data_IF_182309052907
#
_entry.id   IF_182309052907
#
_cell.length_a   1.000
_cell.length_b   1.000
_cell.length_c   1.000
_cell.angle_alpha   90.00
_cell.angle_beta   90.00
_cell.angle_gamma   90.00
#
_symmetry.space_group_name_H-M   'P 1'
#
loop_
_entity.id
_entity.type
_entity.pdbx_description
1 polymer ?
#
# COMPACT_ATOMS: atom_id res chain seq x y z
N UNK A 1 -3.55 7.02 16.60
CA UNK A 1 -2.36 6.02 15.83
C UNK A 1 -2.80 5.38 14.06
N UNK A 2 -2.33 6.06 13.37
CA UNK A 2 -2.61 5.73 11.81
C UNK A 2 -1.77 4.35 11.39
N UNK A 3 -2.71 3.31 10.90
CA UNK A 3 -2.28 2.50 10.69
C UNK A 3 -2.36 2.08 9.03
N UNK A 4 -1.18 1.89 8.51
CA UNK A 4 -1.27 1.60 6.84
C UNK A 4 -0.80 0.40 6.50
N UNK A 5 -1.93 -0.11 5.74
CA UNK A 5 -1.67 -1.17 4.76
C UNK A 5 -0.91 -0.87 3.17
N UNK A 6 -0.36 -1.80 2.66
CA UNK A 6 0.71 -1.14 1.55
C UNK A 6 0.78 -2.18 0.62
N UNK A 7 0.69 -1.56 -0.35
CA UNK A 7 0.64 -2.22 -2.07
C UNK A 7 1.93 -1.62 -2.70
N UNK A 8 3.34 -2.80 -2.46
CA UNK A 8 4.52 -2.61 -3.27
C UNK A 8 4.38 -3.00 -4.39
N UNK A 9 5.02 -2.47 -6.07
CA UNK A 9 5.34 -2.73 -6.69
C UNK A 9 5.65 -1.88 -8.19
N UNK A 10 6.27 -1.62 -9.06
CA UNK A 10 6.79 -1.01 -9.69
C UNK A 10 5.50 -1.12 -11.14
N UNK A 11 6.27 -0.46 -12.04
CA UNK A 11 5.13 -0.32 -13.24
C UNK A 11 4.68 -0.96 -13.87
N UNK A 12 3.44 -1.21 -14.07
CA UNK A 12 2.66 -2.42 -14.71
C UNK A 12 2.58 -3.94 -13.80
N UNK A 13 2.51 -3.67 -12.85
CA UNK A 13 2.60 -4.68 -11.76
C UNK A 13 0.97 -5.02 -11.19
N UNK A 14 0.10 -4.43 -12.18
CA UNK A 14 -1.80 -4.60 -12.24
C UNK A 14 -1.79 -3.68 -9.98
N UNK A 15 -0.79 -3.03 -9.91
CA UNK A 15 -1.44 -2.55 -8.24
C UNK A 15 -2.60 -2.19 -8.21
N UNK A 16 -2.69 -0.76 -9.34
CA UNK A 16 -3.99 0.49 -9.20
C UNK A 16 -5.69 -1.37 -9.60
N UNK A 17 -4.82 -2.08 -10.36
CA UNK A 17 -6.26 -3.26 -10.34
C UNK A 17 -6.19 -4.00 -9.44
N UNK A 18 -5.44 -4.13 -8.72
CA UNK A 18 -5.44 -5.48 -7.66
C UNK A 18 -6.40 -4.65 -6.44
N UNK A 19 -6.04 -3.14 -6.34
CA UNK A 19 -7.10 -1.70 -4.94
C UNK A 19 -7.98 -1.68 -4.95
N UNK A 20 -8.65 -1.60 -7.08
CA UNK A 20 -9.57 -1.72 -7.18
C UNK A 20 -10.23 -3.18 -7.17
N UNK A 21 -9.93 -3.98 -6.80
CA UNK A 21 -10.55 -5.36 -6.83
C UNK A 21 -10.42 -5.93 -5.41
N UNK A 22 -9.52 -5.32 -4.57
CA UNK A 22 -9.30 -5.51 -2.94
C UNK A 22 -11.10 -4.82 -2.49
N UNK A 23 -10.77 -3.48 -2.92
CA UNK A 23 -11.87 -2.38 -2.19
C UNK A 23 -13.10 -2.27 -2.99
N UNK A 24 -12.95 -2.67 -4.06
CA UNK A 24 -14.74 -2.22 -4.95
C UNK A 24 -14.33 -0.74 -5.40
N UNK A 25 -13.59 0.07 -4.83
CA UNK A 25 -13.46 1.21 -5.10
C UNK A 25 -12.85 1.68 -6.48
N UNK A 26 -13.63 2.72 -7.15
CA UNK A 26 -13.48 3.28 -8.71
C UNK A 26 -12.34 4.61 -8.52
N UNK A 27 -12.43 5.26 -7.53
CA UNK A 27 -11.61 6.83 -7.15
C UNK A 27 -11.08 6.50 -5.70
N UNK A 28 -10.48 7.96 -5.60
CA UNK A 28 -9.71 8.22 -3.71
C UNK A 28 -10.94 8.00 -3.41
N UNK A 29 -11.18 7.69 -2.17
CA UNK A 29 -12.21 7.81 -1.05
C UNK A 29 -12.30 6.81 0.03
N UNK A 30 -13.04 6.79 1.28
CA UNK A 30 -13.23 6.22 2.25
C UNK A 30 -14.26 4.77 1.80
N UNK A 31 -13.86 3.79 2.35
CA UNK A 31 -15.02 2.57 2.32
C UNK A 31 -14.60 1.95 3.89
N UNK A 32 -16.09 1.45 4.12
CA UNK A 32 -15.86 0.26 4.98
C UNK A 32 -15.29 -1.57 4.57
N UNK A 33 -14.40 -2.05 5.07
CA UNK A 33 -14.02 -3.43 5.18
C UNK A 33 -14.75 -4.45 6.34
N UNK A 34 -15.81 -5.63 6.42
CA UNK A 34 -15.52 -6.01 7.20
C UNK A 34 -14.14 -7.01 7.19
N UNK A 35 -13.62 -7.40 8.57
CA UNK A 35 -12.88 -8.29 9.28
C UNK A 35 -13.26 -8.87 10.02
N UNK A 36 -12.38 -9.62 10.64
CA UNK A 36 -12.31 -10.74 11.62
C UNK A 36 -12.36 -10.00 13.12
N UNK A 37 -11.99 -8.88 13.21
CA UNK A 37 -12.53 -8.10 14.23
C UNK A 37 -13.70 -7.50 14.19
N UNK A 38 -14.22 -6.72 13.40
CA UNK A 38 -15.06 -5.67 12.92
C UNK A 38 -15.36 -5.28 11.63
N UNK A 39 -15.84 -4.26 11.35
CA UNK A 39 -15.62 -2.98 10.00
C UNK A 39 -14.36 -2.22 10.52
N UNK A 40 -13.98 -2.06 9.81
CA UNK A 40 -12.82 -1.09 9.52
C UNK A 40 -13.05 -0.39 8.55
N UNK A 41 -12.91 1.36 8.66
CA UNK A 41 -12.86 2.62 7.79
C UNK A 41 -11.49 2.62 7.07
N UNK A 42 -11.06 2.42 5.90
CA UNK A 42 -10.27 2.71 5.55
C UNK A 42 -10.05 3.28 4.38
N UNK A 43 -9.37 4.33 4.00
CA UNK A 43 -9.02 5.72 3.05
C UNK A 43 -7.89 5.18 2.21
N UNK A 44 -8.35 4.80 0.29
CA UNK A 44 -6.94 4.33 -0.01
C UNK A 44 -7.05 5.57 -1.28
N UNK A 45 -6.14 5.12 -1.78
CA UNK A 45 -5.18 5.73 -3.78
C UNK A 45 -5.40 4.41 -4.23
N UNK A 46 -6.01 4.75 -5.29
CA UNK A 46 -5.50 4.08 -6.12
C UNK A 46 -4.63 3.86 -7.34
N UNK A 47 -4.07 4.45 -7.25
CA UNK A 47 -2.27 5.12 -8.00
C UNK A 47 -1.52 5.34 -6.87
N UNK A 48 -0.12 4.90 -7.31
CA UNK A 48 1.08 5.16 -6.75
C UNK A 48 0.51 6.66 -6.23
N UNK A 49 1.20 6.58 -4.45
CA UNK A 49 1.53 8.09 -4.23
C UNK A 49 2.55 8.92 -5.06
N UNK A 50 3.45 8.15 -5.52
CA UNK A 50 4.79 8.72 -6.79
C UNK A 50 4.13 8.97 -7.62
N UNK A 51 2.91 8.17 -8.22
CA UNK A 51 2.49 8.58 -9.25
C UNK A 51 1.73 9.87 -9.34
N UNK A 52 1.03 10.24 -8.36
CA UNK A 52 -0.02 11.39 -7.93
C UNK A 52 0.82 12.69 -7.37
N UNK A 53 1.95 12.30 -7.58
CA UNK A 53 3.27 13.40 -7.54
C UNK A 53 3.18 14.29 -5.59
N UNK A 54 2.71 12.95 -4.91
CA UNK A 54 2.62 13.70 -3.42
C UNK A 54 3.54 12.97 -2.90
N UNK A 55 4.32 13.84 -2.15
CA UNK A 55 5.16 13.18 -1.51
C UNK A 55 5.06 12.39 -0.18
N UNK A 56 5.75 12.16 1.42
CA UNK A 56 5.43 11.19 1.81
C UNK A 56 4.81 12.46 2.95
N UNK A 57 5.44 13.68 3.28
CA UNK A 57 5.01 14.69 4.20
C UNK A 57 3.61 15.35 4.13
N UNK A 58 3.73 15.58 2.04
CA UNK A 58 2.30 15.96 2.33
C UNK A 58 1.22 14.97 2.38
N UNK A 59 1.51 13.81 2.32
CA UNK A 59 0.86 12.33 2.49
C UNK A 59 0.03 12.80 3.69
N UNK A 60 1.11 12.25 5.00
CA UNK A 60 0.81 12.67 5.93
C UNK A 60 0.09 13.23 6.51
N UNK A 61 0.39 14.97 6.56
CA UNK A 61 -0.49 15.68 6.87
C UNK A 61 -1.63 16.03 6.24
N UNK A 62 -2.13 15.49 5.15
CA UNK A 62 -3.12 15.61 4.23
C UNK A 62 -4.35 13.98 5.12
N UNK A 63 -3.60 13.18 5.68
CA UNK A 63 -4.34 11.87 6.23
C UNK A 63 -4.26 12.65 7.88
N UNK A 64 -3.74 13.44 8.45
CA UNK A 64 -3.83 13.99 9.77
C UNK A 64 -5.17 15.18 9.60
N UNK A 65 -5.10 16.14 8.75
CA UNK A 65 -5.97 16.86 8.78
C UNK A 65 -7.43 16.22 8.39
N UNK A 66 -7.34 14.93 7.25
CA UNK A 66 -8.58 14.04 7.39
C UNK A 66 -9.36 13.34 8.54
N UNK A 67 -7.99 13.23 9.71
CA UNK A 67 -8.33 12.00 10.27
C UNK A 67 -8.85 10.73 10.62
N UNK A 68 -8.32 10.22 9.14
CA UNK A 68 -8.04 8.61 9.34
C UNK A 68 -7.20 8.35 9.88
N UNK A 69 -7.85 6.90 10.33
CA UNK A 69 -7.23 6.16 11.15
C UNK A 69 -6.23 4.84 10.11
N UNK A 70 -7.03 4.39 8.97
CA UNK A 70 -7.02 3.22 8.27
C UNK A 70 -6.08 3.61 7.05
N UNK A 71 -5.53 3.33 6.68
CA UNK A 71 -5.24 4.12 5.06
C UNK A 71 -4.86 2.78 3.97
N UNK A 72 -5.22 2.36 3.10
CA UNK A 72 -4.66 1.87 1.55
C UNK A 72 -4.10 2.48 0.67
N UNK A 73 -2.94 2.22 0.65
CA UNK A 73 -1.69 3.05 -0.42
C UNK A 73 -1.22 1.99 -1.13
N UNK A 74 -0.70 2.13 -2.20
CA UNK A 74 0.01 1.29 -3.37
C UNK A 74 1.46 2.57 -3.51
N UNK A 75 2.39 1.63 -3.65
CA UNK A 75 3.80 2.84 -3.78
C UNK A 75 4.28 1.85 -5.05
N UNK A 76 5.16 2.48 -5.30
CA UNK A 76 6.17 1.93 -5.96
C UNK A 76 7.90 1.61 -5.17
N UNK A 77 8.63 0.12 -6.02
CA UNK A 77 9.70 0.29 -5.40
C UNK A 77 10.79 1.03 -5.62
N UNK A 78 11.06 1.19 -6.59
CA UNK A 78 11.84 1.72 -6.58
C UNK A 78 12.14 3.51 -7.03
N UNK A 79 11.18 4.09 -6.17
CA UNK A 79 11.10 5.88 -6.95
C UNK A 79 10.93 6.57 -8.04
N UNK A 80 10.36 7.20 -7.97
CA UNK A 80 10.16 8.03 -9.45
C UNK A 80 11.22 9.00 -9.71
N UNK A 81 12.11 8.88 -10.58
CA UNK A 81 12.69 9.51 -11.70
C UNK A 81 12.17 10.95 -11.89
N UNK A 82 11.25 10.78 -12.71
CA UNK A 82 10.49 11.92 -12.88
C UNK A 82 9.88 12.49 -11.85
N UNK A 83 10.19 13.95 -11.48
CA UNK A 83 9.86 14.74 -10.55
C UNK A 83 10.34 14.48 -9.24
N UNK A 84 11.37 13.71 -9.23
CA UNK A 84 12.61 13.08 -7.94
C UNK A 84 11.59 12.27 -6.75
N UNK A 85 10.67 11.75 -7.06
CA UNK A 85 10.07 10.92 -6.04
C UNK A 85 11.10 9.87 -5.25
N UNK A 86 10.53 9.46 -4.13
CA UNK A 86 11.14 8.62 -3.28
C UNK A 86 10.46 7.43 -3.68
N UNK A 87 11.52 6.37 -3.11
CA UNK A 87 11.41 4.74 -3.27
C UNK A 87 10.13 4.23 -2.40
N UNK A 88 9.55 3.43 -2.26
CA UNK A 88 8.37 2.82 -1.62
C UNK A 88 9.09 2.66 -0.15
N UNK A 89 10.16 2.26 -0.18
CA UNK A 89 11.04 2.16 1.84
C UNK A 89 11.07 3.70 1.78
N UNK A 90 11.63 4.58 1.43
CA UNK A 90 11.75 6.20 2.12
C UNK A 90 10.08 6.56 2.26
N UNK A 91 8.95 5.91 1.96
CA UNK A 91 7.60 6.55 2.39
C UNK A 91 7.51 5.83 3.62
N UNK A 92 7.95 4.48 3.65
CA UNK A 92 7.90 3.66 4.96
C UNK A 92 8.52 4.08 6.12
N UNK A 93 9.90 4.77 5.88
CA UNK A 93 10.69 5.31 6.97
C UNK A 93 9.92 6.51 7.43
N UNK A 94 9.42 7.08 6.58
CA UNK A 94 8.47 8.55 7.07
C UNK A 94 7.40 8.38 7.82
N UNK A 95 6.76 7.44 7.23
CA UNK A 95 5.42 6.95 7.70
C UNK A 95 5.42 6.31 9.36
N UNK A 96 6.92 5.63 9.92
CA UNK A 96 7.29 5.54 10.85
C UNK A 96 7.66 6.09 12.05
N UNK A 97 8.36 7.27 11.18
CA UNK A 97 9.02 8.41 11.90
C UNK A 97 7.49 9.50 12.72
N UNK A 98 6.67 9.44 11.65
CA UNK A 98 5.59 9.91 11.91
C UNK A 98 4.90 9.05 13.02
N UNK A 99 5.30 8.01 13.54
CA UNK A 99 4.68 7.49 14.52
C UNK A 99 3.34 6.97 13.55
N UNK A 100 3.18 6.10 12.89
CA UNK A 100 2.51 5.03 12.21
C UNK A 100 2.48 3.78 12.00
N UNK A 101 1.67 3.01 12.13
CA UNK A 101 1.88 1.53 12.35
C UNK A 101 1.57 0.69 10.68
N UNK A 102 2.91 0.25 10.44
CA UNK A 102 2.44 -0.58 9.26
C UNK A 102 2.30 -1.97 9.49
N UNK A 103 0.66 -2.37 9.02
CA UNK A 103 0.15 -3.50 9.36
C UNK A 103 0.71 -5.04 8.55
N UNK A 104 0.60 -4.78 7.11
CA UNK A 104 1.04 -5.34 5.74
C UNK A 104 1.65 -4.92 4.84
N UNK A 105 2.86 -5.42 4.60
CA UNK A 105 3.15 -5.42 3.03
C UNK A 105 2.81 -6.17 1.90
N UNK A 106 2.25 -5.78 1.05
CA UNK A 106 2.27 -6.63 -0.26
C UNK A 106 3.46 -6.20 -1.73
N UNK A 107 4.01 -6.96 -1.88
CA UNK A 107 5.03 -6.88 -3.16
C UNK A 107 4.67 -7.61 -4.31
N UNK A 108 4.36 -6.76 -5.35
CA UNK A 108 3.55 -7.49 -6.61
C UNK A 108 4.68 -6.90 -7.66
N UNK A 109 5.11 -8.44 -8.16
CA UNK A 109 6.17 -9.12 -9.50
C UNK A 109 7.66 -9.07 -9.07
N UNK A 110 7.92 -9.23 -7.64
CA UNK A 110 8.81 -9.50 -6.73
C UNK A 110 9.24 -10.89 -6.47
N UNK A 111 10.19 -11.44 -6.05
CA UNK A 111 10.53 -12.16 -4.76
C UNK A 111 10.75 -12.16 -3.83
N UNK A 112 11.52 -11.20 -3.97
CA UNK A 112 12.42 -10.16 -3.17
C UNK A 112 12.33 -8.89 -3.61
N UNK A 113 12.62 -8.33 -1.94
CA UNK A 113 12.88 -6.45 -2.39
C UNK A 113 13.84 -6.52 -3.08
N UNK A 114 14.08 -5.17 -3.79
CA UNK A 114 15.21 -5.03 -4.61
C UNK A 114 16.89 -5.24 -3.22
N UNK A 115 17.72 -5.45 -4.02
CA UNK A 115 18.91 -5.30 -3.33
C UNK A 115 19.51 -4.10 -2.89
N UNK A 116 19.35 -3.84 -1.31
CA UNK A 116 19.46 -2.81 -0.71
C UNK A 116 18.39 -2.08 -0.13
N UNK A 117 17.01 -2.94 -0.35
CA UNK A 117 15.82 -2.14 -0.18
C UNK A 117 15.64 -3.10 1.33
N UNK A 118 16.03 -2.45 2.69
CA UNK A 118 15.28 -3.39 4.13
C UNK A 118 14.56 -2.81 4.80
N UNK A 119 12.96 -3.42 5.11
CA UNK A 119 11.87 -3.15 5.59
C UNK A 119 12.30 -2.22 6.85
N UNK A 120 11.77 -1.36 7.28
CA UNK A 120 12.19 -1.13 8.56
C UNK A 120 11.73 -2.27 9.67
N UNK A 121 12.70 -1.99 10.87
CA UNK A 121 12.21 -2.70 12.18
C UNK A 121 10.93 -2.96 12.27
N UNK A 122 10.06 -3.66 12.93
CA UNK A 122 8.80 -4.20 13.61
C UNK A 122 7.61 -4.58 12.58
N UNK A 123 8.12 -4.11 11.54
CA UNK A 123 7.51 -4.70 10.28
C UNK A 123 6.92 -6.18 10.00
N UNK A 124 5.56 -6.40 10.13
CA UNK A 124 5.47 -7.94 9.57
C UNK A 124 5.73 -8.26 8.19
N UNK A 125 6.62 -9.92 8.05
CA UNK A 125 6.71 -10.14 7.06
C UNK A 125 5.91 -10.01 5.62
N UNK A 126 6.71 -9.32 4.88
CA UNK A 126 5.94 -8.92 3.24
C UNK A 126 5.68 -10.06 2.99
N UNK A 127 3.95 -9.98 2.01
CA UNK A 127 3.82 -11.19 1.09
C UNK A 127 3.96 -10.70 -0.27
N UNK A 128 4.98 -11.60 -0.66
CA UNK A 128 5.57 -11.11 -2.49
C UNK A 128 4.33 -12.55 -2.88
N UNK A 129 3.62 -11.68 -4.09
CA UNK A 129 2.60 -12.26 -5.42
C UNK A 129 3.72 -12.18 -6.53
N UNK A 130 5.05 -12.93 -7.14
CA UNK A 130 5.76 -12.99 -7.92
C UNK A 130 5.35 -12.94 -9.34
N UNK A 131 4.32 -13.61 -9.44
CA UNK A 131 3.68 -13.51 -10.68
C UNK A 131 2.52 -12.53 -11.04
N UNK A 132 2.50 -11.35 -10.33
CA UNK A 132 1.17 -10.48 -10.13
C UNK A 132 0.85 -10.62 -11.75
N UNK A 133 1.58 -9.98 -12.62
CA UNK A 133 1.40 -9.87 -14.33
C UNK A 133 0.42 -10.94 -14.65
N UNK A 134 1.08 -11.90 -14.56
CA UNK A 134 -0.02 -13.47 -14.76
C UNK A 134 -0.80 -13.48 -14.44
N UNK A 135 -1.37 -13.20 -13.24
CA UNK A 135 -2.89 -13.13 -12.53
C UNK A 135 -3.65 -12.55 -12.98
N UNK A 136 -4.92 -12.88 -12.97
CA UNK A 136 -5.73 -11.73 -12.27
C UNK A 136 -6.00 -11.04 -11.05
N UNK A 137 -6.59 -9.84 -11.39
CA UNK A 137 -6.11 -8.68 -10.27
C UNK A 137 -7.19 -9.20 -9.49
N UNK A 138 -8.63 -9.90 -9.71
CA UNK A 138 -9.77 -10.54 -8.35
C UNK A 138 -8.58 -11.76 -7.68
N UNK A 139 -7.91 -12.41 -7.98
CA UNK A 139 -7.43 -13.47 -7.82
C UNK A 139 -6.21 -13.19 -6.81
N UNK A 140 -5.22 -11.92 -7.07
CA UNK A 140 -4.16 -11.40 -5.93
C UNK A 140 -5.20 -10.46 -5.20
N UNK A 141 -6.52 -10.07 -5.52
CA UNK A 141 -7.00 -9.36 -4.16
C UNK A 141 -7.06 -10.34 -2.85
N UNK A 142 -8.36 -11.09 -3.75
CA UNK A 142 -8.50 -12.40 -3.23
C UNK A 142 -7.18 -13.76 -2.17
N UNK A 143 -6.04 -13.47 -2.77
CA UNK A 143 -4.51 -13.92 -1.62
C UNK A 143 -4.30 -12.69 -0.51
N UNK A 144 -4.70 -11.45 -0.76
CA UNK A 144 -4.49 -10.56 0.12
C UNK A 144 -5.40 -10.57 1.57
N UNK A 145 -6.97 -10.82 0.67
CA UNK A 145 -7.97 -10.33 1.87
C UNK A 145 -7.19 -11.71 2.82
N UNK A 146 -7.57 -13.19 2.04
CA UNK A 146 -7.06 -14.24 3.02
C UNK A 146 -5.78 -13.80 4.09
N UNK A 147 -4.52 -13.37 3.86
CA UNK A 147 -3.75 -12.80 4.76
C UNK A 147 -3.92 -11.53 5.69
N UNK A 148 -4.97 -11.09 5.24
CA UNK A 148 -4.95 -9.64 6.08
C UNK A 148 -6.04 -9.66 7.00
N UNK A 149 -7.13 -10.57 6.68
CA UNK A 149 -8.55 -11.13 6.94
C UNK A 149 -9.33 -10.26 6.73
N UNK A 150 -9.65 -9.70 5.66
CA UNK A 150 -10.38 -9.10 5.13
C UNK A 150 -11.56 -9.93 4.15
N UNK A 151 -12.82 -9.52 4.22
CA UNK A 151 -14.42 -10.11 3.49
C UNK A 151 -14.82 -9.14 2.36
#
# INVERSE_FOLDING_TARGET
MVTVYVILGDTNMKKSSTVRALTGVGQKKEFEIATNSGNLKVFTLISALQESEISPEKFIDFVKKGGYQNVLIPLWISGRKRGNFPSGNEYLQEFMKANWHIEHIVILGGHDLPNHTVLPDGVSAPLFISNSNQQPANRIASQIRGEWGWF
#
